data_IF_054438245807
#
_entry.id   IF_054438245807
#
_cell.length_a   1.000
_cell.length_b   1.000
_cell.length_c   1.000
_cell.angle_alpha   90.00
_cell.angle_beta   90.00
_cell.angle_gamma   90.00
#
_symmetry.space_group_name_H-M   'P 1'
#
loop_
_entity.id
_entity.type
_entity.pdbx_description
1 polymer ?
#
# COMPACT_ATOMS: atom_id res chain seq x y z
N UNK A 1 29.37 29.04 40.63
CA UNK A 1 28.45 28.62 39.63
C UNK A 1 29.22 28.43 38.15
N UNK A 2 28.68 27.32 37.50
CA UNK A 2 28.53 27.09 36.37
C UNK A 2 29.25 25.72 35.91
N UNK A 3 29.06 24.98 36.47
CA UNK A 3 29.89 23.57 35.72
C UNK A 3 28.06 22.19 35.25
N UNK A 4 27.42 22.81 34.51
CA UNK A 4 26.68 22.14 33.36
C UNK A 4 26.82 22.50 31.98
N UNK A 5 26.74 21.93 31.18
CA UNK A 5 26.74 22.13 29.57
C UNK A 5 27.61 21.35 28.94
N UNK A 6 28.25 19.87 29.39
CA UNK A 6 28.98 19.20 28.21
C UNK A 6 28.16 18.06 28.56
N UNK A 7 27.20 17.67 28.06
CA UNK A 7 26.54 15.95 28.05
C UNK A 7 25.53 16.14 27.05
N UNK A 8 25.38 17.08 26.48
CA UNK A 8 23.87 17.50 24.92
C UNK A 8 24.26 16.75 24.27
N UNK A 9 25.63 16.64 23.78
CA UNK A 9 25.66 15.81 22.55
C UNK A 9 25.67 14.52 22.09
N UNK A 10 25.96 14.14 23.50
CA UNK A 10 25.71 12.19 23.32
C UNK A 10 24.17 11.99 23.09
N UNK A 11 23.17 12.53 23.75
CA UNK A 11 22.08 12.01 23.82
C UNK A 11 21.23 12.25 22.51
N UNK A 12 21.38 13.08 21.81
CA UNK A 12 21.40 13.46 20.52
C UNK A 12 21.73 12.54 19.65
N UNK A 13 22.98 11.41 19.37
CA UNK A 13 23.54 10.59 18.08
C UNK A 13 22.48 9.60 18.32
N UNK A 14 22.33 9.34 19.83
CA UNK A 14 21.36 7.75 20.57
C UNK A 14 20.02 7.84 19.88
N UNK A 15 19.59 8.79 19.86
CA UNK A 15 17.91 9.11 18.96
C UNK A 15 18.23 8.88 17.42
N UNK A 16 19.54 9.47 16.56
CA UNK A 16 19.80 9.53 15.45
C UNK A 16 20.11 7.94 15.03
N UNK A 17 20.54 7.22 15.87
CA UNK A 17 21.01 6.23 15.29
C UNK A 17 20.22 5.01 15.67
N UNK A 18 18.84 5.20 16.67
CA UNK A 18 17.78 4.22 16.44
C UNK A 18 16.75 4.39 15.71
N UNK A 19 16.69 5.99 15.08
CA UNK A 19 15.91 6.25 13.66
C UNK A 19 16.65 5.29 12.77
N UNK A 20 17.97 5.28 12.15
CA UNK A 20 18.77 4.46 10.92
C UNK A 20 18.67 3.06 11.13
N UNK A 21 18.47 2.22 12.16
CA UNK A 21 18.45 0.83 12.63
C UNK A 21 16.97 0.25 12.15
N UNK A 22 15.85 1.58 12.18
CA UNK A 22 14.63 1.24 12.28
C UNK A 22 13.74 1.06 10.44
N UNK A 23 15.35 1.90 9.61
CA UNK A 23 14.90 1.78 8.41
C UNK A 23 15.94 1.10 7.26
N UNK A 24 15.99 0.17 7.78
CA UNK A 24 16.35 -1.01 6.91
C UNK A 24 15.87 -0.74 5.26
N UNK A 25 16.60 -0.79 4.34
CA UNK A 25 16.04 -0.72 3.29
C UNK A 25 15.51 -2.10 2.56
N UNK A 26 14.46 -2.41 2.66
CA UNK A 26 13.82 -3.15 1.95
C UNK A 26 12.71 -3.11 1.22
N UNK A 27 13.11 -3.26 -0.08
CA UNK A 27 12.09 -2.93 -0.90
C UNK A 27 10.76 -4.28 -0.81
N UNK A 28 9.40 -3.84 0.32
CA UNK A 28 9.07 -4.95 0.54
C UNK A 28 7.94 -4.31 -0.14
N UNK A 29 6.92 -4.48 -1.20
CA UNK A 29 5.66 -4.41 -1.47
C UNK A 29 4.92 -5.14 -0.11
N UNK A 30 3.85 -3.57 0.57
CA UNK A 30 3.03 -3.60 1.33
C UNK A 30 1.80 -4.75 1.06
N UNK A 31 1.92 -6.29 0.73
CA UNK A 31 0.56 -7.08 0.74
C UNK A 31 -0.66 -7.47 1.48
N UNK A 32 -1.64 -7.78 0.70
CA UNK A 32 -2.72 -8.36 1.99
C UNK A 32 -3.42 -8.81 1.08
N UNK A 33 -3.76 -10.25 1.89
CA UNK A 33 -4.66 -11.01 0.94
C UNK A 33 -6.26 -10.88 0.88
N UNK A 34 -7.11 -10.45 -0.08
CA UNK A 34 -8.40 -10.42 -0.60
C UNK A 34 -9.90 -11.17 -0.43
N UNK A 35 -10.58 -11.51 0.32
CA UNK A 35 -11.39 -12.38 0.43
C UNK A 35 -12.58 -12.13 0.47
N UNK A 36 -13.13 -11.80 -0.76
CA UNK A 36 -14.68 -11.03 -0.56
C UNK A 36 -15.45 -12.44 -0.36
N UNK A 37 -16.66 -12.26 0.02
CA UNK A 37 -17.80 -13.29 0.35
C UNK A 37 -17.87 -14.45 -0.94
N UNK A 38 -18.12 -13.85 -2.26
CA UNK A 38 -18.73 -13.93 -3.28
C UNK A 38 -17.52 -14.34 -4.64
N UNK A 39 -16.58 -14.31 -4.68
CA UNK A 39 -15.04 -13.97 -5.46
C UNK A 39 -14.45 -15.11 -5.00
N UNK A 40 -13.20 -15.27 -6.51
CA UNK A 40 -12.32 -15.97 -5.38
C UNK A 40 -11.17 -14.94 -4.88
N UNK A 41 -10.05 -15.42 -4.45
CA UNK A 41 -9.00 -14.71 -3.34
C UNK A 41 -7.74 -14.30 -4.82
N UNK A 42 -7.93 -12.75 -4.22
CA UNK A 42 -6.62 -11.89 -4.33
C UNK A 42 -5.59 -11.72 -3.63
N UNK A 43 -4.27 -11.18 -4.26
CA UNK A 43 -3.34 -9.96 -3.09
C UNK A 43 -3.42 -8.96 -3.55
N UNK A 44 -3.66 -7.65 -3.05
CA UNK A 44 -3.78 -6.46 -3.36
C UNK A 44 -2.18 -6.19 -2.70
N UNK A 45 -1.20 -5.88 -3.18
CA UNK A 45 0.31 -5.24 -3.19
C UNK A 45 0.22 -3.67 -3.39
N UNK A 46 1.08 -3.17 -2.87
CA UNK A 46 1.34 -1.76 -2.91
C UNK A 46 3.19 -1.46 -2.74
N UNK A 47 3.86 -1.04 -3.54
CA UNK A 47 5.60 -1.00 -3.13
C UNK A 47 5.49 0.37 -2.39
N UNK A 48 6.76 0.16 -1.41
CA UNK A 48 7.06 1.23 -0.60
C UNK A 48 8.30 2.16 -1.08
N UNK A 49 8.93 1.90 -2.58
CA UNK A 49 10.14 2.69 -3.22
C UNK A 49 8.92 3.54 -4.16
N UNK A 50 7.56 3.67 -3.80
CA UNK A 50 6.55 4.74 -4.87
C UNK A 50 6.11 4.48 -5.85
N UNK A 51 6.64 3.21 -6.73
CA UNK A 51 5.56 2.10 -7.75
C UNK A 51 4.46 2.54 -7.14
N UNK A 52 3.65 1.69 -8.41
CA UNK A 52 2.34 1.65 -8.68
C UNK A 52 1.61 0.18 -7.64
N UNK A 53 0.59 0.34 -6.85
CA UNK A 53 -0.13 -0.48 -6.62
C UNK A 53 -0.62 -2.29 -7.30
N UNK A 54 -1.02 -3.04 -7.23
CA UNK A 54 -1.18 -4.30 -8.34
C UNK A 54 -2.32 -5.32 -7.75
N UNK A 55 -2.64 -5.85 -8.58
CA UNK A 55 -3.91 -6.96 -7.88
C UNK A 55 -2.98 -7.81 -8.39
N UNK A 56 -3.33 -9.42 -8.06
CA UNK A 56 -2.61 -10.73 -7.89
C UNK A 56 -4.00 -11.29 -8.31
N UNK A 57 -4.87 -12.04 -9.55
CA UNK A 57 -5.93 -12.93 -9.40
C UNK A 57 -5.45 -13.72 -9.92
N UNK A 58 -5.68 -14.80 -9.33
CA UNK A 58 -4.72 -16.23 -10.11
C UNK A 58 -3.11 -16.01 -10.65
N UNK A 59 -3.12 -15.79 -12.11
CA UNK A 59 -1.84 -15.77 -12.86
C UNK A 59 -1.95 -14.25 -13.59
N UNK A 60 -2.97 -13.62 -13.21
CA UNK A 60 -2.91 -12.37 -13.88
C UNK A 60 -2.56 -11.29 -12.84
N UNK A 61 -2.09 -10.32 -13.38
CA UNK A 61 -1.21 -9.15 -12.67
C UNK A 61 -2.27 -7.73 -13.17
N UNK A 62 -3.11 -6.92 -12.79
CA UNK A 62 -3.12 -5.69 -12.69
C UNK A 62 -2.97 -4.51 -12.02
N UNK A 63 -1.89 -3.75 -12.76
CA UNK A 63 -1.33 -2.69 -11.94
C UNK A 63 -1.89 -0.99 -12.16
N UNK A 64 -2.10 -0.71 -11.19
CA UNK A 64 -2.57 1.00 -10.88
C UNK A 64 -1.61 2.01 -12.00
N UNK A 65 -2.24 2.71 -12.44
CA UNK A 65 -1.49 3.65 -13.84
C UNK A 65 -1.67 4.91 -13.25
N UNK A 66 -0.69 6.08 -12.88
CA UNK A 66 -0.82 6.97 -12.36
C UNK A 66 -1.24 8.20 -13.34
N UNK A 67 -0.47 7.53 -14.14
CA UNK A 67 -0.61 8.51 -15.24
C UNK A 67 -2.11 8.27 -16.05
N UNK A 68 -2.74 7.90 -15.64
CA UNK A 68 -4.24 8.17 -15.68
C UNK A 68 -4.93 8.39 -14.23
N UNK A 69 -4.60 9.36 -13.64
CA UNK A 69 -4.85 9.85 -12.34
C UNK A 69 -5.98 10.61 -12.23
N UNK A 70 -7.12 11.00 -11.87
CA UNK A 70 -8.07 11.86 -11.69
C UNK A 70 -8.33 12.50 -10.09
N UNK A 71 -9.24 13.97 -10.50
CA UNK A 71 -9.15 14.22 -8.92
C UNK A 71 -10.22 13.29 -7.98
N UNK A 72 -10.43 11.94 -8.60
CA UNK A 72 -11.65 11.33 -7.55
C UNK A 72 -10.69 9.81 -7.48
N UNK A 73 -9.39 9.49 -7.93
CA UNK A 73 -8.82 8.43 -8.56
C UNK A 73 -7.07 8.85 -8.16
N UNK A 74 -6.59 9.60 -7.47
CA UNK A 74 -5.42 10.27 -7.82
C UNK A 74 -4.27 9.37 -7.51
N UNK A 75 -4.28 7.99 -7.38
CA UNK A 75 -3.58 6.99 -7.31
C UNK A 75 -3.72 5.93 -8.79
N UNK A 76 -5.11 6.65 -9.40
CA UNK A 76 -5.03 5.79 -10.80
C UNK A 76 -5.49 4.34 -10.97
N UNK A 77 -6.24 3.40 -9.90
CA UNK A 77 -6.43 2.50 -9.76
C UNK A 77 -7.87 2.04 -10.28
N UNK A 78 -8.62 2.76 -10.57
CA UNK A 78 -9.89 2.66 -11.01
C UNK A 78 -10.33 1.68 -12.31
N UNK A 79 -9.28 1.53 -13.81
CA UNK A 79 -9.46 0.68 -14.63
C UNK A 79 -8.45 -0.44 -13.85
N UNK A 80 -7.55 -0.98 -12.91
CA UNK A 80 -6.99 -1.86 -12.74
C UNK A 80 -7.89 -2.97 -11.81
N UNK A 81 -8.80 -2.09 -11.03
CA UNK A 81 -10.00 -2.64 -9.71
C UNK A 81 -11.05 -3.16 -10.53
N UNK A 82 -11.85 -1.98 -11.26
CA UNK A 82 -12.45 -2.72 -12.92
C UNK A 82 -12.14 -4.16 -13.32
N UNK A 83 -11.05 -3.85 -13.92
CA UNK A 83 -10.67 -5.22 -14.27
C UNK A 83 -10.27 -6.59 -14.04
N UNK A 84 -9.87 -6.36 -12.01
CA UNK A 84 -9.20 -7.20 -11.07
C UNK A 84 -10.39 -8.10 -10.85
N UNK A 85 -12.09 -7.32 -10.52
CA UNK A 85 -13.17 -7.20 -9.93
C UNK A 85 -13.89 -8.43 -11.78
N UNK A 86 -13.11 -8.08 -12.72
CA UNK A 86 -14.08 -8.61 -13.44
C UNK A 86 -13.48 -10.48 -13.54
N UNK A 87 -12.52 -10.31 -13.84
CA UNK A 87 -11.88 -11.63 -13.39
C UNK A 87 -12.05 -12.45 -12.13
N UNK A 88 -11.76 -11.72 -10.88
CA UNK A 88 -12.13 -12.01 -9.35
C UNK A 88 -13.56 -12.68 -9.00
N UNK A 89 -14.75 -11.92 -9.96
CA UNK A 89 -16.24 -11.57 -9.40
C UNK A 89 -16.49 -12.20 -10.48
N UNK A 90 -16.14 -13.10 -11.51
CA UNK A 90 -16.71 -12.93 -12.97
C UNK A 90 -18.31 -13.48 -13.17
N UNK A 91 -18.30 -14.94 -11.87
CA UNK A 91 -19.77 -15.91 -11.23
C UNK A 91 -20.19 -14.85 -10.53
N UNK A 92 -20.19 -13.87 -9.62
CA UNK A 92 -20.52 -12.92 -8.61
C UNK A 92 -21.92 -12.21 -9.00
N UNK A 93 -23.28 -11.84 -8.30
CA UNK A 93 -24.16 -10.91 -8.74
C UNK A 93 -23.07 -9.53 -8.76
N UNK A 94 -24.37 -8.41 -9.32
CA UNK A 94 -24.16 -7.51 -9.75
C UNK A 94 -23.46 -6.64 -8.59
N UNK A 95 -24.53 -6.95 -7.17
CA UNK A 95 -24.32 -6.30 -6.03
C UNK A 95 -22.92 -7.31 -5.28
N UNK A 96 -22.54 -8.08 -5.13
CA UNK A 96 -21.27 -8.82 -5.00
C UNK A 96 -20.44 -7.87 -5.59
N UNK A 97 -20.26 -8.07 -7.10
CA UNK A 97 -19.23 -6.97 -7.32
C UNK A 97 -18.93 -5.68 -7.38
N UNK A 98 -19.71 -4.63 -7.19
CA UNK A 98 -20.22 -3.57 -6.13
C UNK A 98 -19.52 -3.35 -5.13
N UNK A 99 -20.23 -4.58 -3.99
CA UNK A 99 -19.52 -5.05 -3.00
C UNK A 99 -18.04 -5.28 -2.60
N UNK A 100 -17.54 -5.98 -3.51
CA UNK A 100 -16.30 -6.54 -3.80
C UNK A 100 -15.21 -5.26 -4.21
N UNK A 101 -15.59 -4.53 -5.16
CA UNK A 101 -15.04 -3.07 -5.76
C UNK A 101 -14.89 -2.32 -4.74
N UNK A 102 -15.83 -1.89 -3.76
CA UNK A 102 -16.06 -0.64 -2.60
C UNK A 102 -14.71 -1.43 -1.74
N UNK A 103 -14.45 -2.77 -1.17
CA UNK A 103 -13.67 -3.20 -0.14
C UNK A 103 -12.57 -3.20 -0.99
N UNK A 104 -12.21 -3.38 -2.33
CA UNK A 104 -11.09 -3.47 -2.71
C UNK A 104 -10.29 -1.88 -2.67
N UNK A 105 -11.42 -1.17 -2.70
CA UNK A 105 -11.05 0.12 -2.84
C UNK A 105 -10.42 0.77 -1.55
N UNK A 106 -11.01 0.49 -0.90
CA UNK A 106 -10.47 0.20 0.81
C UNK A 106 -9.01 0.02 1.19
N UNK A 107 -9.04 -1.27 0.88
CA UNK A 107 -8.30 -1.92 1.43
C UNK A 107 -6.97 -1.50 0.27
N UNK A 108 -6.78 -1.37 -0.59
CA UNK A 108 -5.77 -0.45 -1.34
C UNK A 108 -5.12 1.11 -1.03
N UNK A 109 -6.29 1.57 -0.36
CA UNK A 109 -6.29 2.90 -0.19
C UNK A 109 -5.19 2.72 1.84
N UNK A 110 -5.68 1.83 2.24
CA UNK A 110 -5.28 0.99 3.43
C UNK A 110 -3.68 1.21 3.17
N UNK A 111 -3.62 0.12 1.98
CA UNK A 111 -1.88 -0.85 1.95
C UNK A 111 -1.13 0.12 1.14
N UNK A 112 -1.78 1.51 0.45
CA UNK A 112 -1.22 2.61 -0.21
C UNK A 112 -0.54 3.63 1.16
N UNK A 113 -1.11 3.77 2.36
CA UNK A 113 -1.07 4.49 3.36
C UNK A 113 0.20 3.91 3.76
N UNK A 114 0.40 2.91 4.47
CA UNK A 114 1.16 1.88 4.80
C UNK A 114 2.26 2.01 4.02
N UNK A 115 2.72 1.60 2.95
CA UNK A 115 3.42 1.83 1.95
C UNK A 115 3.90 2.99 1.86
N UNK A 116 3.50 4.33 1.95
CA UNK A 116 3.88 5.59 1.93
C UNK A 116 4.57 5.87 3.47
N UNK A 117 4.38 5.47 4.84
CA UNK A 117 4.60 5.13 6.08
C UNK A 117 6.04 4.51 5.53
N UNK A 118 6.35 3.71 4.87
CA UNK A 118 7.16 2.96 4.86
C UNK A 118 8.46 3.44 3.83
N UNK A 119 7.59 4.25 3.02
CA UNK A 119 8.88 5.21 2.10
C UNK A 119 9.50 6.28 2.72
N UNK A 120 8.59 6.76 3.60
CA UNK A 120 9.59 8.25 4.48
C UNK A 120 10.68 7.04 5.10
N UNK A 121 10.80 6.00 5.77
CA UNK A 121 11.87 5.09 6.62
C UNK A 121 12.26 4.97 5.41
N UNK A 122 13.28 5.46 4.50
CA UNK A 122 13.85 4.76 3.51
C UNK A 122 14.73 6.59 2.43
#
# INVERSE_FOLDING_TARGET
MRKKLLFTPLILGLVLAMLNWGCEKDENDVCQLFEPPECEIANVCCPTDGGDCYYEVGDQKFVCDKTKATENDPDGCADAESQAIEVLCGTASTQGKMYAKAELQRLTAQLLQQAKMYSVCH
#
